data_IF_769182529366
#
_entry.id   IF_769182529366
#
_cell.length_a   1.000
_cell.length_b   1.000
_cell.length_c   1.000
_cell.angle_alpha   90.00
_cell.angle_beta   90.00
_cell.angle_gamma   90.00
#
_symmetry.space_group_name_H-M   'P 1'
#
loop_
_entity.id
_entity.type
_entity.pdbx_description
1 polymer ?
#
# COMPACT_ATOMS: atom_id res chain seq x y z
N UNK A 1 29.71 44.12 -63.18
CA UNK A 1 28.57 44.67 -63.33
C UNK A 1 27.47 44.47 -62.72
N UNK A 2 26.95 44.95 -61.22
CA UNK A 2 25.93 45.23 -60.92
C UNK A 2 25.43 43.91 -60.42
N UNK A 3 25.52 43.83 -58.85
CA UNK A 3 25.04 44.04 -57.38
C UNK A 3 23.21 44.97 -57.87
N UNK A 4 22.86 44.09 -57.24
CA UNK A 4 21.08 44.81 -57.09
C UNK A 4 21.02 42.95 -56.16
N UNK A 5 20.85 43.56 -54.86
CA UNK A 5 20.05 44.35 -53.80
C UNK A 5 18.32 43.30 -53.87
N UNK A 6 18.03 42.55 -52.64
CA UNK A 6 18.31 42.99 -51.26
C UNK A 6 16.67 43.08 -50.19
N UNK A 7 16.35 42.32 -51.03
CA UNK A 7 14.32 42.78 -50.47
C UNK A 7 13.46 41.44 -50.45
N UNK A 8 14.62 40.40 -50.13
CA UNK A 8 13.14 39.02 -49.28
C UNK A 8 13.62 38.80 -47.93
N UNK A 9 14.54 39.58 -46.98
CA UNK A 9 15.08 39.32 -45.40
C UNK A 9 13.69 39.79 -44.89
N UNK A 10 12.87 40.66 -45.05
CA UNK A 10 12.35 41.53 -44.44
C UNK A 10 10.62 41.16 -43.64
N UNK A 11 10.49 39.55 -44.13
CA UNK A 11 9.14 39.07 -43.85
C UNK A 11 9.03 38.14 -42.67
N UNK A 12 9.94 37.72 -42.35
CA UNK A 12 10.57 36.37 -41.47
C UNK A 12 10.72 37.09 -40.11
N UNK A 13 10.46 38.21 -40.24
CA UNK A 13 10.77 39.14 -38.90
C UNK A 13 9.31 39.26 -38.05
N UNK A 14 8.10 39.72 -38.87
CA UNK A 14 7.33 39.93 -38.46
C UNK A 14 6.46 38.57 -37.99
N UNK A 15 7.01 37.53 -37.89
CA UNK A 15 6.27 36.46 -36.96
C UNK A 15 6.53 35.88 -36.11
N UNK A 16 7.59 36.87 -35.15
CA UNK A 16 8.56 36.54 -33.82
C UNK A 16 8.05 37.47 -33.03
N UNK A 17 6.96 38.50 -33.33
CA UNK A 17 6.58 39.45 -32.29
C UNK A 17 5.09 39.04 -31.74
N UNK A 18 4.40 38.05 -31.86
CA UNK A 18 3.15 37.36 -31.62
C UNK A 18 3.35 36.46 -30.30
N UNK A 19 4.51 35.99 -29.78
CA UNK A 19 4.50 35.16 -29.02
C UNK A 19 4.94 35.44 -27.22
N UNK A 20 4.73 36.54 -26.98
CA UNK A 20 4.35 37.27 -26.10
C UNK A 20 3.32 38.19 -25.31
N UNK A 21 1.85 37.29 -25.58
CA UNK A 21 0.71 37.50 -24.80
C UNK A 21 1.01 36.36 -23.87
N UNK A 22 2.10 36.29 -23.02
CA UNK A 22 1.96 36.29 -22.00
C UNK A 22 0.76 36.36 -21.36
N UNK A 23 -0.10 35.83 -21.04
CA UNK A 23 -1.47 35.82 -19.87
C UNK A 23 -0.42 35.86 -18.68
N UNK A 24 -0.10 36.60 -17.94
CA UNK A 24 -0.17 36.59 -16.69
C UNK A 24 -1.40 36.92 -16.31
N UNK A 25 -1.81 35.74 -15.49
CA UNK A 25 -2.90 35.61 -15.25
C UNK A 25 -3.12 36.42 -14.08
N UNK A 26 -3.44 37.99 -14.45
CA UNK A 26 -3.99 38.92 -12.85
C UNK A 26 -5.37 38.68 -12.74
N UNK A 27 -5.89 37.11 -12.99
CA UNK A 27 -7.49 36.80 -11.99
C UNK A 27 -6.78 36.09 -10.92
N UNK A 28 -5.40 35.98 -10.40
CA UNK A 28 -5.09 35.16 -9.30
C UNK A 28 -5.93 35.71 -8.17
N UNK A 29 -6.89 36.43 -7.97
CA UNK A 29 -7.38 37.24 -6.64
C UNK A 29 -8.59 36.51 -6.21
N UNK A 30 -9.51 35.84 -7.41
CA UNK A 30 -10.81 35.88 -6.47
C UNK A 30 -11.42 34.68 -7.28
N UNK A 31 -11.08 33.62 -7.76
CA UNK A 31 -11.55 32.06 -7.67
C UNK A 31 -12.10 32.13 -6.57
N UNK A 32 -13.49 32.24 -6.21
CA UNK A 32 -14.48 31.78 -5.63
C UNK A 32 -13.51 30.63 -4.67
N UNK A 33 -13.46 30.72 -3.74
CA UNK A 33 -13.46 29.10 -2.49
C UNK A 33 -14.14 28.08 -3.50
N UNK A 34 -13.77 27.17 -4.21
CA UNK A 34 -14.31 25.63 -3.99
C UNK A 34 -14.99 25.50 -2.60
N UNK A 35 -16.52 25.67 -2.55
CA UNK A 35 -17.57 25.91 -1.59
C UNK A 35 -18.19 24.78 -1.33
N UNK A 36 -18.73 24.16 -2.58
CA UNK A 36 -19.53 22.41 -2.26
C UNK A 36 -18.56 21.21 -2.60
N UNK A 37 -18.72 20.06 -2.26
CA UNK A 37 -18.11 19.01 -2.18
C UNK A 37 -17.45 18.34 -3.29
N UNK A 38 -18.05 18.43 -4.21
CA UNK A 38 -17.66 18.27 -5.39
C UNK A 38 -16.76 18.93 -6.18
N UNK A 39 -17.03 20.36 -5.95
CA UNK A 39 -15.41 21.26 -6.38
C UNK A 39 -14.30 20.88 -5.64
N UNK A 40 -14.36 20.39 -4.62
CA UNK A 40 -12.94 20.06 -3.76
C UNK A 40 -12.40 18.70 -4.48
N UNK A 41 -13.89 18.42 -4.83
CA UNK A 41 -13.08 16.46 -5.47
C UNK A 41 -12.25 16.69 -6.50
N UNK A 42 -13.05 17.67 -7.50
CA UNK A 42 -12.48 17.87 -8.40
C UNK A 42 -10.87 18.52 -8.64
N UNK A 43 -11.12 19.34 -7.83
CA UNK A 43 -9.74 20.01 -7.13
C UNK A 43 -8.83 18.98 -6.70
N UNK A 44 -9.31 18.60 -5.85
CA UNK A 44 -8.14 17.37 -5.61
C UNK A 44 -8.16 16.36 -6.63
N UNK A 45 -8.32 15.87 -7.24
CA UNK A 45 -7.98 14.89 -8.17
C UNK A 45 -7.03 15.46 -9.31
N UNK A 46 -7.05 17.23 -9.80
CA UNK A 46 -6.36 18.02 -10.74
C UNK A 46 -4.98 17.88 -9.99
N UNK A 47 -4.75 18.09 -8.72
CA UNK A 47 -3.71 18.30 -7.27
C UNK A 47 -2.82 17.08 -7.62
N UNK A 48 -3.78 15.79 -7.42
CA UNK A 48 -3.48 14.54 -7.71
C UNK A 48 -2.58 14.22 -8.87
N UNK A 49 -3.53 14.68 -10.13
CA UNK A 49 -2.57 14.17 -11.20
C UNK A 49 -1.19 15.33 -11.10
N UNK A 50 -1.39 16.55 -11.05
CA UNK A 50 -0.34 17.94 -11.06
C UNK A 50 0.84 16.66 -10.28
N UNK A 51 0.90 15.93 -9.17
CA UNK A 51 2.10 15.62 -8.24
C UNK A 51 1.92 16.62 -7.31
N UNK A 52 0.82 16.89 -6.62
CA UNK A 52 0.65 17.70 -5.89
C UNK A 52 -0.48 16.80 -4.39
N UNK A 53 0.03 15.75 -4.03
CA UNK A 53 0.00 15.21 -3.02
C UNK A 53 -1.16 15.67 -1.98
N UNK A 54 0.19 16.94 -1.44
CA UNK A 54 -0.26 17.69 0.51
C UNK A 54 -1.81 18.46 -0.35
N UNK A 55 -1.28 18.94 -1.31
CA UNK A 55 -2.47 20.21 -1.98
C UNK A 55 -4.18 19.13 -2.08
N UNK A 56 -4.06 17.92 -2.28
CA UNK A 56 -5.17 17.18 -2.57
C UNK A 56 -5.61 16.91 -1.16
N UNK A 57 -5.06 16.38 -0.37
CA UNK A 57 -4.88 16.39 1.32
C UNK A 57 -5.42 17.68 1.66
N UNK A 58 -4.91 18.59 1.34
CA UNK A 58 -6.14 19.62 2.19
C UNK A 58 -7.69 20.07 1.76
N UNK A 59 -7.46 19.86 -0.44
CA UNK A 59 -9.30 20.03 -0.42
C UNK A 59 -9.56 18.89 0.12
N UNK A 60 -9.27 17.73 0.25
CA UNK A 60 -10.32 16.68 0.73
C UNK A 60 -10.54 16.62 2.28
N UNK A 61 -9.96 16.87 3.22
CA UNK A 61 -10.20 17.33 4.57
C UNK A 61 -11.23 18.48 4.51
N UNK A 62 -11.01 19.50 3.79
CA UNK A 62 -12.18 20.77 3.45
C UNK A 62 -13.64 20.05 2.74
N UNK A 63 -13.30 19.07 2.35
CA UNK A 63 -14.51 18.36 1.13
C UNK A 63 -15.14 17.41 2.93
N UNK A 64 -14.11 16.31 3.76
CA UNK A 64 -14.38 15.65 4.72
C UNK A 64 -14.71 16.56 5.93
N UNK A 65 -14.79 17.69 6.65
CA UNK A 65 -15.36 18.61 7.29
C UNK A 65 -16.96 19.01 6.68
N UNK A 66 -16.82 19.36 5.40
CA UNK A 66 -18.14 19.52 4.84
C UNK A 66 -18.98 18.76 4.73
N UNK A 67 -18.83 17.13 4.50
CA UNK A 67 -19.38 16.03 4.33
C UNK A 67 -18.66 14.80 4.18
N UNK A 68 -18.42 14.33 5.99
CA UNK A 68 -18.00 13.07 6.42
C UNK A 68 -18.59 12.14 6.05
N UNK A 69 -19.98 12.24 5.47
CA UNK A 69 -20.75 11.09 5.14
C UNK A 69 -20.58 10.62 3.38
N UNK A 70 -19.92 11.03 2.78
CA UNK A 70 -19.55 11.34 1.08
C UNK A 70 -18.26 10.13 1.21
N UNK A 71 -18.91 8.42 0.42
CA UNK A 71 -18.26 7.95 0.12
C UNK A 71 -16.49 8.11 -0.46
N UNK A 72 -16.81 9.00 -1.53
CA UNK A 72 -16.22 9.57 -2.44
C UNK A 72 -15.35 10.21 -1.92
N UNK A 73 -15.28 11.13 -0.86
CA UNK A 73 -14.77 11.94 -0.12
C UNK A 73 -13.86 10.75 0.90
N UNK A 74 -14.26 10.00 1.50
CA UNK A 74 -13.43 9.31 2.37
C UNK A 74 -12.14 8.62 1.72
N UNK A 75 -12.58 7.67 0.67
CA UNK A 75 -12.23 6.96 -0.45
C UNK A 75 -10.72 8.05 -0.96
N UNK A 76 -11.08 8.73 -1.98
CA UNK A 76 -10.29 9.91 -2.23
C UNK A 76 -9.03 10.72 -1.33
N UNK A 77 -9.64 10.92 0.03
CA UNK A 77 -8.95 11.30 1.18
C UNK A 77 -7.86 10.49 1.27
N UNK A 78 -8.10 8.92 1.63
CA UNK A 78 -7.44 7.75 1.77
C UNK A 78 -6.40 7.60 0.96
N UNK A 79 -6.72 7.79 -0.43
CA UNK A 79 -5.43 7.63 -1.44
C UNK A 79 -4.75 8.72 -1.49
N UNK A 80 -5.31 9.98 -1.27
CA UNK A 80 -4.23 11.04 -1.23
C UNK A 80 -3.61 10.92 -0.26
N UNK A 81 -3.62 10.65 1.09
CA UNK A 81 -2.69 10.34 2.47
C UNK A 81 -1.56 9.21 2.16
N UNK A 82 -2.11 8.27 1.09
CA UNK A 82 -1.36 7.74 0.63
C UNK A 82 -0.11 7.98 -0.39
N UNK A 83 -0.83 8.34 -1.22
CA UNK A 83 0.38 9.02 -2.26
C UNK A 83 1.00 10.32 -1.59
N UNK A 84 0.67 11.11 -0.78
CA UNK A 84 2.23 11.98 -0.05
C UNK A 84 2.64 11.69 1.01
N UNK A 85 2.43 10.18 1.34
CA UNK A 85 3.60 9.41 2.02
C UNK A 85 4.35 8.17 1.22
N UNK A 86 4.02 8.24 0.10
CA UNK A 86 5.02 7.05 -1.14
C UNK A 86 4.08 5.99 0.05
N UNK A 87 2.73 6.00 0.38
CA UNK A 87 2.90 4.53 0.40
C UNK A 87 1.47 3.86 -0.70
N UNK A 88 1.99 3.06 -1.76
CA UNK A 88 1.41 2.56 -2.26
C UNK A 88 1.28 1.16 -2.42
N UNK A 89 1.07 0.42 -3.85
CA UNK A 89 0.69 -0.93 -3.86
C UNK A 89 2.11 -2.01 -3.99
N UNK A 90 3.22 -1.39 -4.76
CA UNK A 90 4.61 -1.26 -4.09
C UNK A 90 5.42 -1.52 -3.04
N UNK A 91 4.77 -0.76 -2.41
CA UNK A 91 5.27 -0.43 -0.98
C UNK A 91 4.79 -1.78 -0.25
N UNK A 92 3.23 -2.12 0.08
CA UNK A 92 3.07 -3.61 0.18
C UNK A 92 3.93 -4.57 -0.15
N UNK A 93 3.72 -4.37 -1.84
CA UNK A 93 4.25 -6.05 -2.46
C UNK A 93 5.59 -6.39 -1.78
N UNK A 94 6.46 -5.49 -1.95
CA UNK A 94 7.65 -5.59 -1.26
C UNK A 94 8.13 -6.12 0.09
N UNK A 95 6.86 -5.47 1.20
CA UNK A 95 7.21 -6.06 2.66
C UNK A 95 6.46 -7.71 2.40
N UNK A 96 5.38 -7.78 1.37
CA UNK A 96 5.06 -9.00 1.13
C UNK A 96 6.18 -10.35 0.39
N UNK A 97 6.93 -9.83 -0.70
CA UNK A 97 8.17 -10.45 -1.16
C UNK A 97 9.01 -10.35 0.06
N UNK A 98 9.19 -9.87 0.87
CA UNK A 98 10.41 -9.82 2.21
C UNK A 98 10.58 -10.70 2.78
N UNK A 99 8.79 -11.22 3.46
CA UNK A 99 7.99 -12.19 4.11
C UNK A 99 7.93 -13.22 3.93
N UNK A 100 7.63 -13.65 2.50
CA UNK A 100 7.93 -14.98 1.62
C UNK A 100 8.93 -15.60 0.79
N UNK A 101 9.82 -14.29 0.40
CA UNK A 101 10.59 -14.35 -0.45
C UNK A 101 10.47 -13.90 -1.87
N UNK A 102 11.19 -13.49 -1.98
CA UNK A 102 11.00 -13.27 -4.07
C UNK A 102 11.14 -14.32 -4.92
N UNK A 103 10.23 -14.68 -5.63
CA UNK A 103 10.03 -15.55 -6.52
C UNK A 103 11.23 -15.59 -7.47
N UNK A 104 12.31 -16.30 -6.72
CA UNK A 104 13.59 -16.79 -7.63
C UNK A 104 14.62 -16.52 -7.31
N UNK A 105 15.35 -15.91 -6.61
CA UNK A 105 16.78 -15.95 -6.18
C UNK A 105 17.13 -16.49 -4.78
N UNK A 106 17.52 -17.49 -4.89
CA UNK A 106 18.46 -18.19 -3.81
C UNK A 106 19.89 -17.64 -3.78
N UNK A 107 20.36 -16.38 -3.20
CA UNK A 107 21.90 -15.98 -2.94
C UNK A 107 21.20 -14.84 -2.12
N UNK A 108 21.29 -14.97 -0.61
CA UNK A 108 22.07 -14.24 0.35
C UNK A 108 21.91 -15.07 1.53
N UNK A 109 22.56 -16.45 1.74
CA UNK A 109 22.37 -16.69 3.35
C UNK A 109 23.18 -16.10 3.65
N UNK A 110 22.97 -14.57 4.59
CA UNK A 110 23.30 -14.20 5.76
C UNK A 110 23.40 -15.29 6.88
N UNK A 111 24.76 -15.75 7.37
CA UNK A 111 24.83 -17.03 8.20
C UNK A 111 24.50 -15.96 9.69
N UNK A 112 23.14 -15.46 10.14
CA UNK A 112 23.02 -15.04 11.24
C UNK A 112 23.62 -15.84 12.50
N UNK A 113 24.79 -15.97 12.82
CA UNK A 113 25.31 -16.94 14.21
C UNK A 113 23.90 -15.78 15.48
N UNK A 114 23.17 -16.90 15.67
CA UNK A 114 22.39 -16.34 16.98
C UNK A 114 22.31 -17.51 18.20
N UNK A 115 22.52 -17.31 19.14
CA UNK A 115 23.39 -18.49 20.15
C UNK A 115 21.92 -19.42 20.66
N UNK A 116 22.03 -20.24 21.59
CA UNK A 116 21.58 -21.86 21.32
C UNK A 116 20.67 -21.89 22.68
N UNK A 117 19.78 -23.45 22.51
CA UNK A 117 18.45 -24.00 23.49
C UNK A 117 17.68 -23.03 24.06
N UNK A 118 16.53 -23.77 23.62
CA UNK A 118 15.09 -23.48 24.87
C UNK A 118 14.15 -22.39 23.94
N UNK A 119 14.46 -21.61 22.57
CA UNK A 119 13.43 -21.32 21.57
C UNK A 119 12.10 -22.23 21.40
N UNK A 120 10.91 -22.40 21.81
CA UNK A 120 10.17 -23.11 20.60
C UNK A 120 9.56 -21.99 19.75
N UNK A 121 8.93 -23.13 18.88
CA UNK A 121 8.26 -22.24 17.57
C UNK A 121 6.78 -22.37 17.80
N UNK A 122 5.95 -21.81 16.64
CA UNK A 122 4.93 -21.53 16.42
C UNK A 122 4.18 -23.37 15.66
N UNK A 123 4.86 -23.57 15.34
CA UNK A 123 4.86 -25.58 14.52
C UNK A 123 5.14 -26.42 15.83
N UNK A 124 5.70 -25.78 16.85
CA UNK A 124 6.36 -26.99 17.60
C UNK A 124 7.56 -27.15 17.24
N UNK A 125 8.21 -26.75 15.89
CA UNK A 125 9.44 -27.43 15.83
C UNK A 125 10.90 -26.31 16.19
N UNK A 126 11.75 -27.19 16.67
CA UNK A 126 12.99 -26.13 16.14
C UNK A 126 13.75 -26.16 15.28
N UNK A 127 13.85 -24.74 14.30
CA UNK A 127 14.60 -25.18 13.22
C UNK A 127 16.01 -25.03 13.60
N UNK A 128 16.40 -26.16 12.88
CA UNK A 128 17.66 -26.54 13.18
C UNK A 128 18.74 -25.82 12.50
N UNK A 129 19.48 -24.71 13.21
CA UNK A 129 19.72 -24.10 12.79
C UNK A 129 20.83 -24.00 12.14
N UNK A 130 21.15 -25.20 11.20
CA UNK A 130 22.14 -25.06 10.16
C UNK A 130 21.94 -25.90 9.43
N UNK A 131 20.77 -26.06 9.20
CA UNK A 131 19.91 -26.55 7.85
C UNK A 131 19.41 -25.62 6.80
N UNK A 132 19.75 -25.47 5.48
CA UNK A 132 19.48 -24.45 4.48
C UNK A 132 17.54 -24.86 4.19
N UNK A 133 16.83 -24.73 5.07
CA UNK A 133 15.32 -25.40 5.10
C UNK A 133 14.77 -24.56 5.84
N UNK A 134 15.60 -23.38 6.89
CA UNK A 134 14.80 -22.25 7.51
C UNK A 134 15.72 -20.93 7.08
N UNK A 135 15.36 -19.82 6.62
CA UNK A 135 15.57 -18.48 6.35
C UNK A 135 14.90 -17.64 7.28
N UNK A 136 16.38 -16.73 8.10
CA UNK A 136 16.19 -15.95 8.72
C UNK A 136 15.22 -14.72 8.16
N UNK A 137 14.33 -13.79 8.91
CA UNK A 137 13.41 -12.78 8.11
C UNK A 137 13.70 -12.00 9.35
N UNK A 138 14.44 -11.03 8.97
CA UNK A 138 14.72 -9.66 9.78
C UNK A 138 13.56 -8.79 9.93
N UNK A 139 12.88 -8.51 10.91
CA UNK A 139 11.38 -7.53 11.10
C UNK A 139 11.76 -6.13 10.87
N UNK A 140 12.91 -5.90 11.39
CA UNK A 140 13.61 -4.82 11.11
C UNK A 140 14.22 -4.05 9.65
N UNK A 141 13.92 -4.71 8.68
CA UNK A 141 14.20 -4.58 7.36
C UNK A 141 13.47 -3.67 6.66
N UNK A 142 14.39 -2.84 5.68
CA UNK A 142 13.95 -1.98 5.05
C UNK A 142 11.78 -2.12 4.23
N UNK A 143 11.95 -2.76 3.80
CA UNK A 143 10.07 -3.04 3.26
C UNK A 143 9.32 -3.13 4.63
N UNK A 144 9.48 -3.49 5.84
CA UNK A 144 8.61 -3.68 6.71
C UNK A 144 9.07 -2.74 7.18
N UNK A 145 10.23 -1.85 7.90
CA UNK A 145 10.24 -0.86 8.87
C UNK A 145 9.40 0.56 8.04
N UNK A 146 9.42 0.33 6.88
CA UNK A 146 9.08 1.61 5.65
C UNK A 146 7.40 1.75 5.71
N UNK A 147 6.84 0.69 6.39
CA UNK A 147 4.99 0.44 6.68
C UNK A 147 4.99 0.89 7.87
N UNK A 148 6.12 0.15 8.66
CA UNK A 148 5.62 0.38 10.43
C UNK A 148 6.29 1.92 10.44
N UNK A 149 6.89 2.74 10.06
CA UNK A 149 7.09 3.95 10.19
C UNK A 149 5.54 5.20 10.14
N UNK A 150 5.01 4.23 8.78
CA UNK A 150 3.89 5.02 8.41
C UNK A 150 2.49 4.49 9.45
N UNK A 151 3.03 3.63 10.16
CA UNK A 151 1.28 2.90 10.90
C UNK A 151 0.31 4.43 11.16
N UNK A 152 0.33 5.25 11.32
CA UNK A 152 -0.51 6.10 12.04
C UNK A 152 -1.12 6.77 10.55
N UNK A 153 -0.46 6.79 9.36
CA UNK A 153 -1.52 7.25 8.24
C UNK A 153 -1.92 6.11 8.00
N UNK A 154 -1.70 4.67 8.23
CA UNK A 154 -2.33 3.52 7.49
C UNK A 154 -3.56 3.19 8.72
N UNK A 155 -3.31 3.50 9.48
CA UNK A 155 -4.12 3.34 10.84
C UNK A 155 -5.54 4.62 10.61
N UNK A 156 -5.45 5.65 10.26
CA UNK A 156 -6.32 6.52 9.41
C UNK A 156 -6.83 6.50 8.22
N UNK A 157 -6.18 5.91 7.50
CA UNK A 157 -6.79 5.31 5.96
C UNK A 157 -7.68 4.25 6.50
N UNK A 158 -7.31 3.07 6.96
CA UNK A 158 -8.18 2.34 7.60
C UNK A 158 -9.99 2.81 8.51
N UNK A 159 -9.66 3.90 9.51
CA UNK A 159 -10.49 3.97 9.93
C UNK A 159 -11.75 5.08 8.60
N UNK A 160 -10.94 5.51 7.84
CA UNK A 160 -11.57 6.25 6.77
C UNK A 160 -12.25 5.67 6.30
N UNK A 161 -11.46 4.44 5.10
CA UNK A 161 -12.13 3.45 4.46
C UNK A 161 -11.94 2.05 4.66
N UNK A 162 -11.85 1.62 5.15
CA UNK A 162 -11.88 -0.30 5.73
C UNK A 162 -13.33 0.23 6.71
N UNK A 163 -12.79 0.51 7.88
CA UNK A 163 -13.90 0.53 8.67
C UNK A 163 -15.26 1.36 8.76
N UNK A 164 -14.88 2.62 7.81
CA UNK A 164 -15.86 3.80 7.04
C UNK A 164 -16.61 3.42 5.96
N UNK A 165 -15.98 3.14 5.33
CA UNK A 165 -16.96 2.81 3.54
C UNK A 165 -16.95 1.36 4.09
N UNK A 166 -16.37 0.23 3.95
CA UNK A 166 -15.77 -1.26 3.59
C UNK A 166 -16.89 -1.73 4.32
N UNK A 167 -17.05 -1.37 5.82
CA UNK A 167 -17.94 -1.94 7.22
C UNK A 167 -18.78 -1.52 7.26
N UNK A 168 -18.93 -0.11 7.48
CA UNK A 168 -20.46 0.34 8.12
C UNK A 168 -21.08 1.28 7.23
N UNK A 169 -20.58 1.40 5.47
CA UNK A 169 -21.41 2.09 3.92
C UNK A 169 -21.10 1.12 3.43
N UNK A 170 -21.29 -0.40 3.32
CA UNK A 170 -20.99 -1.27 1.94
C UNK A 170 -22.29 -0.63 1.52
N UNK A 171 -23.49 -0.42 1.70
CA UNK A 171 -24.25 -0.37 0.51
C UNK A 171 -24.43 0.86 0.33
N UNK A 172 -23.88 2.08 1.17
CA UNK A 172 -23.73 3.43 -0.28
C UNK A 172 -22.61 3.23 -1.71
N UNK A 173 -21.35 1.95 -0.63
CA UNK A 173 -20.29 2.20 -1.22
C UNK A 173 -20.50 1.31 -2.90
N UNK A 174 -21.81 0.28 -2.47
CA UNK A 174 -22.00 -0.44 -3.60
C UNK A 174 -22.90 0.19 -4.85
N UNK A 175 -23.53 1.68 -4.60
CA UNK A 175 -24.57 2.85 -5.60
C UNK A 175 -23.40 3.23 -5.70
N UNK A 176 -22.50 3.53 -5.88
CA UNK A 176 -21.49 4.73 -5.96
C UNK A 176 -20.48 4.42 -7.23
N UNK A 177 -20.48 5.28 -8.20
CA UNK A 177 -19.51 5.03 -9.72
C UNK A 177 -18.45 3.62 -9.71
N UNK A 178 -18.47 2.78 -10.48
CA UNK A 178 -17.57 2.15 -10.85
C UNK A 178 -16.07 2.44 -9.98
N UNK A 179 -15.54 3.53 -11.08
CA UNK A 179 -14.06 3.67 -10.91
C UNK A 179 -13.87 4.11 -9.45
N UNK A 180 -15.04 4.72 -8.46
CA UNK A 180 -15.07 5.12 -7.17
C UNK A 180 -14.75 3.73 -6.50
N UNK A 181 -15.85 2.49 -6.97
CA UNK A 181 -15.98 1.14 -6.14
C UNK A 181 -14.19 0.52 -6.21
N UNK A 182 -13.74 0.71 -7.50
CA UNK A 182 -12.53 0.08 -7.87
C UNK A 182 -11.66 0.77 -7.04
N UNK A 183 -10.98 1.86 -6.59
CA UNK A 183 -10.21 2.63 -6.05
C UNK A 183 -10.76 2.40 -4.39
N UNK A 184 -11.75 2.18 -3.81
CA UNK A 184 -12.08 2.02 -2.80
C UNK A 184 -11.53 0.60 -2.31
N UNK A 185 -11.62 -0.25 -3.21
CA UNK A 185 -11.30 -1.47 -3.12
C UNK A 185 -9.51 -1.63 -3.16
N UNK A 186 -9.65 -1.45 -3.84
CA UNK A 186 -7.80 -1.12 -3.67
C UNK A 186 -7.11 -0.74 -2.78
N UNK A 187 -7.74 0.78 -2.34
CA UNK A 187 -7.16 1.51 -1.11
C UNK A 187 -7.39 0.20 0.36
N UNK A 188 -8.92 0.04 0.06
CA UNK A 188 -9.19 -0.89 1.52
C UNK A 188 -7.77 -2.35 1.55
N UNK A 189 -7.73 -2.92 0.10
CA UNK A 189 -6.43 -4.02 0.25
C UNK A 189 -5.54 -3.47 0.60
N UNK A 190 -4.78 -2.25 0.06
CA UNK A 190 -3.39 -2.18 0.81
C UNK A 190 -3.24 -1.67 2.05
N UNK A 191 -4.85 -1.31 2.60
CA UNK A 191 -4.87 -0.81 3.90
C UNK A 191 -4.88 -2.17 4.83
N UNK A 192 -5.89 -3.08 4.42
CA UNK A 192 -6.08 -4.30 5.35
C UNK A 192 -4.39 -5.29 4.89
N UNK A 193 -3.78 -5.37 4.19
CA UNK A 193 -2.52 -6.14 4.04
C UNK A 193 -1.60 -4.98 5.15
N UNK A 194 -1.07 -4.02 4.82
CA UNK A 194 -0.40 -3.08 5.29
C UNK A 194 -1.01 -3.33 6.74
N UNK A 195 -2.02 -2.82 7.46
CA UNK A 195 -2.69 -3.13 8.78
C UNK A 195 -1.78 -4.99 9.31
N UNK A 196 -2.66 -5.84 8.77
CA UNK A 196 -2.02 -7.32 9.41
C UNK A 196 -0.36 -7.24 9.49
N UNK A 197 0.57 -6.78 8.69
CA UNK A 197 2.07 -6.58 8.19
C UNK A 197 2.60 -5.63 9.43
N UNK A 198 1.73 -4.74 9.71
CA UNK A 198 2.39 -3.52 10.92
C UNK A 198 2.62 -4.25 12.15
N UNK A 199 0.98 -4.65 12.06
CA UNK A 199 0.63 -5.64 13.49
C UNK A 199 1.53 -6.92 14.05
N UNK A 200 1.75 -7.96 13.00
CA UNK A 200 2.67 -8.79 12.96
C UNK A 200 4.28 -8.50 13.54
N UNK A 201 4.45 -7.35 12.82
CA UNK A 201 5.83 -6.93 13.19
C UNK A 201 5.70 -6.56 14.51
N UNK A 202 5.19 -5.84 14.82
CA UNK A 202 5.15 -5.04 16.26
C UNK A 202 4.58 -6.08 17.50
N UNK A 203 3.95 -7.32 16.98
CA UNK A 203 4.19 -8.20 18.04
C UNK A 203 5.39 -8.81 18.38
N UNK A 204 6.19 -9.26 17.47
CA UNK A 204 7.45 -10.25 16.96
C UNK A 204 8.56 -9.18 17.69
N UNK A 205 8.53 -7.69 17.52
CA UNK A 205 9.57 -6.71 18.32
C UNK A 205 9.26 -6.61 19.58
N UNK A 206 8.11 -7.00 20.19
CA UNK A 206 7.23 -6.82 21.58
C UNK A 206 7.88 -8.21 22.12
N UNK A 207 7.89 -8.97 21.70
CA UNK A 207 8.08 -10.35 22.42
C UNK A 207 9.37 -11.09 21.76
N UNK A 208 10.27 -10.01 21.66
CA UNK A 208 11.73 -10.06 21.32
C UNK A 208 12.09 -11.95 20.46
N UNK A 209 11.00 -12.06 19.20
CA UNK A 209 10.96 -13.37 19.03
C UNK A 209 11.17 -13.39 17.51
N UNK A 210 11.99 -14.71 16.75
CA UNK A 210 12.69 -14.69 15.55
C UNK A 210 11.60 -15.17 14.87
N UNK A 211 11.32 -14.97 13.36
CA UNK A 211 10.80 -15.04 12.69
C UNK A 211 11.55 -15.50 11.33
N UNK A 212 10.99 -16.78 10.72
CA UNK A 212 11.93 -17.56 9.95
C UNK A 212 10.68 -18.32 8.71
N UNK A 213 11.06 -18.21 7.87
CA UNK A 213 10.32 -18.81 6.15
C UNK A 213 10.94 -20.19 5.94
N UNK A 214 10.17 -21.29 6.66
CA UNK A 214 10.22 -22.51 5.71
C UNK A 214 10.33 -22.76 4.30
N UNK A 215 11.11 -23.07 3.93
CA UNK A 215 11.40 -23.51 2.32
C UNK A 215 10.90 -24.75 1.91
N UNK A 216 10.89 -25.75 2.84
CA UNK A 216 10.56 -26.86 2.68
C UNK A 216 9.30 -27.35 3.05
N UNK A 217 8.11 -26.31 3.60
CA UNK A 217 6.61 -26.69 3.50
C UNK A 217 6.54 -27.03 2.59
N UNK A 218 5.35 -28.09 2.04
CA UNK A 218 4.77 -28.56 0.76
C UNK A 218 3.36 -28.64 1.03
N UNK A 219 2.63 -27.72 0.38
CA UNK A 219 2.63 -27.14 -0.67
C UNK A 219 2.85 -25.51 -0.70
N UNK A 220 3.12 -24.86 0.26
CA UNK A 220 3.36 -23.41 0.31
C UNK A 220 4.11 -23.49 1.88
N UNK A 221 5.59 -23.11 1.17
CA UNK A 221 6.51 -21.75 2.44
C UNK A 221 5.80 -21.25 3.46
N UNK A 222 6.61 -22.07 4.91
CA UNK A 222 5.94 -21.67 5.99
C UNK A 222 6.17 -20.48 6.83
N UNK A 223 5.76 -19.27 7.40
CA UNK A 223 5.96 -18.24 8.23
C UNK A 223 6.40 -19.06 9.79
N UNK A 224 7.50 -19.33 10.54
CA UNK A 224 7.43 -19.59 11.81
C UNK A 224 7.89 -18.69 12.79
N UNK A 225 7.07 -18.35 13.81
CA UNK A 225 7.97 -17.52 14.79
C UNK A 225 8.29 -17.98 16.10
N UNK A 226 10.12 -18.15 16.45
CA UNK A 226 10.17 -18.29 17.35
C UNK A 226 10.46 -17.43 18.93
N UNK A 227 9.75 -18.01 19.97
CA UNK A 227 9.89 -17.09 20.95
C UNK A 227 10.28 -18.11 22.24
N UNK A 228 10.89 -17.53 23.08
CA UNK A 228 11.18 -17.69 24.71
C UNK A 228 10.17 -18.20 25.87
N UNK A 229 9.17 -18.27 25.32
CA UNK A 229 8.16 -17.88 26.34
C UNK A 229 6.63 -18.55 25.67
N UNK A 230 5.81 -19.56 26.58
CA UNK A 230 4.62 -19.94 25.59
C UNK A 230 3.49 -18.73 25.72
N UNK A 231 4.04 -17.78 26.51
CA UNK A 231 2.70 -16.54 26.62
C UNK A 231 3.43 -15.90 24.91
N UNK A 232 4.38 -15.48 24.84
CA UNK A 232 5.16 -14.93 23.51
C UNK A 232 4.74 -15.65 22.14
N UNK A 233 4.55 -17.01 22.50
CA UNK A 233 4.36 -18.25 21.33
C UNK A 233 2.94 -17.74 20.74
N UNK A 234 2.01 -17.80 21.60
CA UNK A 234 0.79 -17.67 21.92
C UNK A 234 0.58 -16.30 21.03
N UNK A 235 1.10 -14.88 21.49
CA UNK A 235 1.21 -14.07 20.81
C UNK A 235 1.59 -14.03 19.97
N UNK A 236 2.74 -14.54 19.35
CA UNK A 236 3.17 -14.24 17.93
C UNK A 236 1.87 -15.35 17.01
N UNK A 237 1.80 -16.47 17.42
CA UNK A 237 0.53 -17.27 16.91
C UNK A 237 -0.56 -16.28 16.12
N UNK A 238 -1.05 -15.51 17.13
CA UNK A 238 -2.48 -14.90 16.84
C UNK A 238 -1.95 -13.85 16.08
N UNK A 239 -0.89 -13.36 15.81
CA UNK A 239 -0.43 -12.44 15.09
C UNK A 239 -0.16 -12.47 13.51
N UNK A 240 0.30 -13.61 13.20
CA UNK A 240 0.44 -14.49 12.21
C UNK A 240 -0.82 -14.97 11.73
N UNK A 241 -1.87 -15.60 12.46
CA UNK A 241 -3.43 -15.26 12.04
C UNK A 241 -3.83 -14.31 11.60
N UNK A 242 -3.56 -13.14 12.34
CA UNK A 242 -4.28 -11.76 12.06
C UNK A 242 -3.56 -11.32 10.87
N UNK A 243 -2.29 -11.76 10.42
CA UNK A 243 -1.36 -11.55 8.87
C UNK A 243 -2.34 -11.97 8.24
N UNK A 244 -2.75 -13.27 8.23
CA UNK A 244 -3.24 -13.98 7.42
C UNK A 244 -4.58 -13.61 6.93
N UNK A 245 -5.72 -13.84 8.02
CA UNK A 245 -7.11 -12.84 7.62
C UNK A 245 -7.06 -11.37 6.78
N UNK A 246 -6.09 -10.50 7.56
CA UNK A 246 -5.85 -9.50 6.73
C UNK A 246 -5.60 -9.34 5.18
N UNK A 247 -4.36 -10.42 4.94
CA UNK A 247 -4.18 -10.66 3.65
C UNK A 247 -5.13 -11.22 2.75
N UNK A 248 -5.77 -12.36 3.21
CA UNK A 248 -6.95 -12.70 2.74
C UNK A 248 -8.01 -11.75 2.31
N UNK A 249 -8.53 -10.87 3.27
CA UNK A 249 -9.34 -10.07 3.13
C UNK A 249 -8.94 -8.78 1.82
N UNK A 250 -7.97 -8.73 1.79
CA UNK A 250 -6.95 -7.75 0.68
C UNK A 250 -6.97 -8.47 -0.73
N UNK A 251 -7.21 -9.97 -0.51
CA UNK A 251 -7.27 -11.20 -2.19
C UNK A 251 -8.71 -10.45 -2.03
N UNK A 252 -9.62 -10.83 -1.68
CA UNK A 252 -10.84 -10.64 -1.98
C UNK A 252 -11.27 -9.12 -2.04
N UNK A 253 -11.31 -8.33 -1.57
CA UNK A 253 -11.23 -7.34 -2.21
C UNK A 253 -10.56 -6.95 -4.17
N UNK A 254 -9.40 -6.89 -4.08
CA UNK A 254 -8.97 -7.06 -5.30
C UNK A 254 -9.21 -7.63 -6.36
N UNK A 255 -10.01 -8.80 -6.17
CA UNK A 255 -10.37 -9.69 -6.66
C UNK A 255 -12.19 -9.14 -7.03
N UNK A 256 -12.86 -8.74 -5.97
CA UNK A 256 -13.75 -7.75 -6.22
C UNK A 256 -13.56 -6.66 -7.39
N UNK A 257 -12.39 -6.28 -7.11
CA UNK A 257 -11.94 -5.55 -8.02
C UNK A 257 -11.77 -5.60 -9.31
N UNK A 258 -11.33 -6.61 -9.77
CA UNK A 258 -10.84 -7.28 -11.03
C UNK A 258 -12.15 -7.56 -12.07
N UNK A 259 -13.49 -8.40 -10.99
CA UNK A 259 -14.85 -8.58 -11.96
C UNK A 259 -15.43 -7.04 -12.22
N UNK A 260 -14.81 -6.40 -11.51
CA UNK A 260 -15.07 -5.10 -11.88
C UNK A 260 -14.47 -4.31 -13.18
N UNK A 261 -13.50 -4.68 -13.58
CA UNK A 261 -12.96 -4.56 -14.89
C UNK A 261 -12.91 -5.52 -16.42
N UNK A 262 -13.32 -4.96 -17.22
CA UNK A 262 -13.59 -6.04 -18.38
C UNK A 262 -12.24 -6.42 -18.91
N UNK A 263 -11.35 -6.17 -17.89
CA UNK A 263 -10.13 -6.82 -18.61
C UNK A 263 -9.85 -7.70 -17.49
N UNK A 264 -9.38 -9.10 -17.61
CA UNK A 264 -9.08 -9.84 -16.62
C UNK A 264 -7.41 -10.03 -16.74
N UNK A 265 -7.05 -9.19 -15.41
CA UNK A 265 -5.79 -8.82 -15.52
C UNK A 265 -5.71 -9.32 -14.08
N UNK A 266 -5.00 -10.73 -13.74
CA UNK A 266 -4.28 -11.30 -12.17
C UNK A 266 -3.01 -10.36 -11.91
N UNK A 267 -3.59 -9.17 -10.93
CA UNK A 267 -2.78 -8.37 -10.27
C UNK A 267 -1.71 -9.30 -9.74
N UNK A 268 -0.27 -8.84 -9.59
CA UNK A 268 0.96 -9.22 -9.13
C UNK A 268 0.95 -9.17 -7.53
N UNK A 269 0.00 -8.14 -6.98
CA UNK A 269 -0.33 -8.46 -5.31
C UNK A 269 -1.11 -8.89 -5.16
N UNK A 270 -2.15 -9.81 -6.02
CA UNK A 270 -3.29 -11.26 -5.57
C UNK A 270 -2.35 -11.67 -5.28
N UNK A 271 -1.27 -12.24 -6.20
CA UNK A 271 -0.42 -13.20 -5.96
C UNK A 271 0.52 -13.18 -4.88
N UNK A 272 0.92 -12.23 -4.58
CA UNK A 272 1.81 -11.76 -3.39
C UNK A 272 1.20 -11.69 -2.19
N UNK A 273 -0.24 -11.42 -2.12
CA UNK A 273 -0.87 -11.28 -0.60
C UNK A 273 -1.43 -13.11 -0.45
N UNK A 274 -1.81 -13.87 -1.29
CA UNK A 274 -2.54 -14.99 -1.57
C UNK A 274 -1.08 -15.65 -0.69
N UNK A 275 0.16 -15.94 -1.79
CA UNK A 275 1.50 -16.27 -0.70
C UNK A 275 1.66 -16.07 0.41
N UNK A 276 1.58 -14.73 1.09
CA UNK A 276 1.33 -14.69 2.49
C UNK A 276 0.79 -14.99 3.21
N UNK A 277 -1.04 -14.94 2.58
CA UNK A 277 -1.82 -15.50 3.84
C UNK A 277 -1.71 -17.43 3.89
N UNK A 278 -1.16 -17.52 2.76
CA UNK A 278 -1.05 -19.25 2.64
C UNK A 278 0.23 -19.44 3.61
N UNK A 279 1.30 -18.61 3.96
CA UNK A 279 2.43 -18.96 4.81
C UNK A 279 2.14 -18.75 6.02
N UNK A 280 1.36 -17.58 6.41
CA UNK A 280 1.31 -17.12 7.65
C UNK A 280 0.14 -18.33 8.10
N UNK A 281 -0.57 -19.34 7.80
CA UNK A 281 -1.77 -20.37 8.03
C UNK A 281 -0.98 -21.22 7.65
N UNK A 282 0.09 -21.91 6.77
CA UNK A 282 0.99 -23.30 6.72
C UNK A 282 0.94 -24.11 7.74
N UNK A 283 1.05 -23.17 8.97
CA UNK A 283 1.62 -24.66 10.05
C UNK A 283 0.94 -24.32 10.97
N UNK A 284 0.13 -23.31 10.97
CA UNK A 284 -0.57 -22.51 12.24
C UNK A 284 -2.37 -23.02 11.86
N UNK A 285 -3.05 -23.79 12.94
CA UNK A 285 -4.20 -24.10 13.00
C UNK A 285 -5.06 -22.40 13.18
N UNK A 286 -5.66 -21.32 12.24
CA UNK A 286 -6.24 -20.27 12.82
C UNK A 286 -7.69 -20.30 12.69
N UNK A 287 -8.48 -21.44 12.32
CA UNK A 287 -9.51 -21.71 13.01
C UNK A 287 -10.20 -21.39 14.78
#
# INVERSE_FOLDING_TARGET
>A
MLVRGGEEAAWIILLIGGLFLGGCNVFDGLSPEPSSVDALLADARTALAAGTPSRAVQLLERAYDKDSTDVRVRIELGNALYAERGLDVFTLRAAAEHLVGASGSSDSSAAVRSSPNGRSCTDGAQPELRSDRYDRIPVDADPLRRLADRAAVVQRVRRLVVTGVLGRRAEAFSTTEARVRRKGLLVGAVTAGATGVIDARAVLEATGSALYLDRAADPHRALVACAGTDASLGQNRDALCTLEAAARQGVQWLQTRNRLSETDRESVLIGRLRRLADAASARIDCS
#
